data_IF_320652622522
#
_entry.id   IF_320652622522
#
_cell.length_a   1.000
_cell.length_b   1.000
_cell.length_c   1.000
_cell.angle_alpha   90.00
_cell.angle_beta   90.00
_cell.angle_gamma   90.00
#
_symmetry.space_group_name_H-M   'P 1'
#
loop_
_entity.id
_entity.type
_entity.pdbx_description
1 polymer ?
#
# COMPACT_ATOMS: atom_id res chain seq x y z
N UNK A 1 1.98 -18.04 -2.97
CA UNK A 1 2.02 -18.86 -2.00
C UNK A 1 0.96 -19.69 -1.16
N UNK A 2 1.60 -20.79 -0.86
CA UNK A 2 0.84 -21.14 -0.23
C UNK A 2 0.30 -21.19 1.17
N UNK A 3 -0.49 -21.01 2.18
CA UNK A 3 -0.57 -20.73 3.41
C UNK A 3 -0.68 -22.02 4.20
N UNK A 4 -0.62 -22.15 5.36
CA UNK A 4 -1.24 -23.64 6.43
C UNK A 4 -2.14 -23.19 6.33
N UNK A 5 -3.11 -24.63 6.47
CA UNK A 5 -4.82 -24.73 6.87
C UNK A 5 -4.88 -23.37 7.46
N UNK A 6 -5.02 -23.28 8.58
CA UNK A 6 -4.81 -22.42 9.65
C UNK A 6 -4.68 -20.75 9.55
N UNK A 7 -3.82 -20.59 8.94
CA UNK A 7 -3.55 -19.10 8.28
C UNK A 7 -4.54 -19.13 6.91
N UNK A 8 -5.03 -19.82 6.00
CA UNK A 8 -5.61 -19.01 4.90
C UNK A 8 -6.46 -18.50 5.14
N UNK A 9 -7.64 -18.57 5.72
CA UNK A 9 -8.62 -17.97 5.90
C UNK A 9 -8.36 -16.50 6.45
N UNK A 10 -7.37 -16.21 7.56
CA UNK A 10 -6.99 -14.82 7.66
C UNK A 10 -6.42 -14.10 6.73
N UNK A 11 -5.75 -15.11 5.88
CA UNK A 11 -4.84 -14.72 4.48
C UNK A 11 -5.63 -14.12 3.23
N UNK A 12 -7.13 -15.02 3.30
CA UNK A 12 -7.41 -14.55 2.16
C UNK A 12 -8.45 -13.58 2.38
N UNK A 13 -8.84 -13.17 3.78
CA UNK A 13 -9.10 -11.35 4.29
C UNK A 13 -7.88 -10.48 4.06
N UNK A 14 -7.28 -11.15 4.52
CA UNK A 14 -5.47 -9.80 4.21
C UNK A 14 -5.10 -9.26 2.49
N UNK A 15 -5.69 -10.34 2.05
CA UNK A 15 -5.23 -10.07 0.74
C UNK A 15 -6.16 -9.03 -0.06
N UNK A 16 -7.60 -9.41 0.26
CA UNK A 16 -9.03 -8.93 0.16
C UNK A 16 -8.42 -7.35 0.63
N UNK A 17 -8.74 -6.92 1.50
CA UNK A 17 -8.39 -5.72 2.24
C UNK A 17 -7.35 -5.03 1.68
N UNK A 18 -6.56 -5.53 1.52
CA UNK A 18 -5.27 -4.84 1.35
C UNK A 18 -5.53 -4.47 -0.16
N UNK A 19 -6.07 -5.00 -1.32
CA UNK A 19 -5.94 -5.07 -2.68
C UNK A 19 -7.23 -4.00 -2.72
N UNK A 20 -8.61 -4.43 -1.70
CA UNK A 20 -9.49 -2.81 -1.99
C UNK A 20 -9.24 -1.67 -1.46
N UNK A 21 -8.16 -1.56 -0.86
CA UNK A 21 -7.47 -0.35 -0.14
C UNK A 21 -6.76 0.53 -0.74
N UNK A 22 -5.80 -0.61 -1.68
CA UNK A 22 -5.01 0.00 -3.04
C UNK A 22 -6.07 0.37 -3.82
N UNK A 23 -7.07 -0.22 -4.50
CA UNK A 23 -7.97 0.30 -5.72
C UNK A 23 -8.67 1.28 -5.34
N UNK A 24 -9.12 1.38 -3.87
CA UNK A 24 -10.07 2.91 -3.40
C UNK A 24 -9.46 3.86 -3.45
N UNK A 25 -7.77 3.83 -3.31
CA UNK A 25 -7.21 5.22 -2.84
C UNK A 25 -6.52 5.44 -4.44
N UNK A 26 -6.24 4.56 -5.13
CA UNK A 26 -6.31 4.85 -7.10
C UNK A 26 -7.53 5.81 -7.14
N UNK A 27 -8.98 5.41 -7.19
CA UNK A 27 -9.79 6.13 -7.48
C UNK A 27 -10.31 5.49 -8.95
N UNK A 28 -9.52 4.38 -9.32
CA UNK A 28 -10.14 3.55 -10.75
C UNK A 28 -11.41 2.58 -10.56
N UNK A 29 -11.76 2.10 -9.11
CA UNK A 29 -12.49 1.00 -9.12
C UNK A 29 -12.78 -0.28 -9.47
N UNK A 30 -13.14 -1.19 -10.10
CA UNK A 30 -13.00 -2.40 -10.79
C UNK A 30 -12.77 -2.50 -11.82
N UNK A 31 -12.00 -0.97 -12.86
CA UNK A 31 -11.34 -0.88 -13.97
C UNK A 31 -10.05 -1.44 -13.73
N UNK A 32 -9.42 -0.86 -12.13
CA UNK A 32 -8.01 -1.86 -12.37
C UNK A 32 -7.96 -2.92 -12.17
N UNK A 33 -7.33 -3.88 -12.87
CA UNK A 33 -6.91 -5.38 -12.80
C UNK A 33 -6.63 -5.80 -11.78
N UNK A 34 -7.37 -6.89 -10.65
CA UNK A 34 -6.45 -7.76 -9.54
C UNK A 34 -5.38 -8.63 -10.26
N UNK A 35 -5.05 -9.11 -10.87
CA UNK A 35 -3.70 -9.21 -11.37
C UNK A 35 -2.67 -8.63 -11.86
N UNK A 36 -2.71 -7.22 -12.09
CA UNK A 36 -1.76 -6.15 -12.05
C UNK A 36 -0.86 -5.62 -11.10
N UNK A 37 -1.38 -6.19 -9.74
CA UNK A 37 -0.49 -6.16 -8.31
C UNK A 37 -0.80 -7.06 -7.47
N UNK A 38 0.49 -7.16 -6.70
CA UNK A 38 0.72 -8.17 -5.58
C UNK A 38 1.00 -7.09 -4.28
N UNK A 39 -0.02 -8.26 -3.19
CA UNK A 39 -0.07 -7.85 -1.70
C UNK A 39 0.51 -8.87 -1.00
N UNK A 40 0.82 -8.85 0.32
CA UNK A 40 1.40 -9.45 1.07
C UNK A 40 -0.04 -10.20 1.50
N UNK A 41 0.02 -11.25 2.25
CA UNK A 41 -0.98 -12.13 2.35
C UNK A 41 -0.56 -12.97 3.67
N UNK A 42 0.17 -12.95 4.15
CA UNK A 42 0.68 -14.11 5.70
C UNK A 42 0.50 -13.15 6.73
N UNK A 43 -0.51 -13.67 7.73
CA UNK A 43 -0.19 -13.11 8.96
C UNK A 43 0.70 -12.90 9.74
N UNK A 44 1.59 -12.97 9.29
CA UNK A 44 3.24 -12.94 9.79
C UNK A 44 3.73 -12.51 9.34
N UNK A 45 3.22 -11.69 8.28
CA UNK A 45 4.25 -10.69 7.28
C UNK A 45 3.38 -9.19 7.61
N UNK A 46 3.77 -8.02 7.68
CA UNK A 46 3.60 -6.71 7.18
C UNK A 46 2.65 -6.36 6.30
N UNK A 47 1.40 -5.68 6.26
CA UNK A 47 0.42 -5.43 5.30
C UNK A 47 1.55 -4.58 4.57
N UNK A 48 1.48 -4.80 2.63
CA UNK A 48 2.86 -4.47 1.68
C UNK A 48 2.03 -4.66 0.56
N UNK A 49 2.24 -3.68 -0.29
CA UNK A 49 2.14 -3.33 -1.91
C UNK A 49 3.10 -4.52 -2.44
N UNK A 50 3.66 -5.35 -2.55
CA UNK A 50 4.31 -6.02 -2.89
C UNK A 50 5.13 -5.84 -4.32
N UNK A 51 4.42 -5.53 -5.32
CA UNK A 51 4.58 -5.45 -7.05
C UNK A 51 3.30 -4.82 -7.30
N UNK A 52 3.57 -3.87 -8.71
CA UNK A 52 2.85 -3.42 -9.36
C UNK A 52 3.36 -3.74 -10.90
N UNK A 53 2.12 -3.85 -11.63
CA UNK A 53 2.43 -3.47 -13.33
C UNK A 53 1.75 -3.32 -14.23
N UNK A 54 2.53 -2.35 -15.15
CA UNK A 54 3.22 -2.66 -15.65
C UNK A 54 4.35 -2.29 -15.36
N UNK A 55 4.43 -0.92 -13.82
CA UNK A 55 5.32 -0.01 -13.52
C UNK A 55 5.80 -0.86 -12.26
N UNK A 56 6.70 -1.26 -12.08
CA UNK A 56 7.15 -1.84 -10.28
C UNK A 56 7.40 -0.71 -9.33
N UNK A 57 8.02 0.37 -10.04
CA UNK A 57 8.70 1.55 -9.26
C UNK A 57 6.93 2.54 -8.47
N UNK A 58 5.91 1.81 -8.86
CA UNK A 58 4.76 2.18 -8.25
C UNK A 58 4.32 2.08 -7.33
N UNK A 59 4.66 0.79 -6.76
CA UNK A 59 4.57 0.15 -5.99
C UNK A 59 5.70 1.13 -4.55
N UNK A 60 6.27 1.56 -4.37
CA UNK A 60 7.41 2.25 -3.49
C UNK A 60 6.60 3.63 -3.68
N UNK A 61 5.49 4.42 -4.14
CA UNK A 61 4.69 5.41 -3.41
C UNK A 61 3.65 5.07 -2.58
N UNK A 62 3.61 3.96 -2.26
CA UNK A 62 2.26 3.66 -1.45
C UNK A 62 2.65 2.67 -0.13
N UNK A 63 2.08 3.40 1.00
CA UNK A 63 2.20 1.94 2.21
C UNK A 63 0.97 1.47 2.56
N UNK A 64 1.10 0.71 2.81
CA UNK A 64 -0.11 -0.51 3.37
C UNK A 64 -0.43 -0.34 4.75
N UNK A 65 -1.44 -0.33 5.42
CA UNK A 65 -1.50 -0.63 7.19
C UNK A 65 -2.03 -1.75 7.15
N UNK A 66 -2.46 -2.40 8.27
CA UNK A 66 -3.68 -3.27 8.91
C UNK A 66 -4.07 -2.02 10.40
N UNK A 67 -5.73 -1.98 10.16
CA UNK A 67 -6.20 -1.31 11.12
C UNK A 67 -6.36 -2.20 11.99
N UNK A 68 -6.21 -1.76 13.16
CA UNK A 68 -6.93 -3.04 14.36
C UNK A 68 -8.65 -3.14 14.26
N UNK A 69 -8.89 -3.82 14.11
CA UNK A 69 -10.77 -4.74 14.15
C UNK A 69 -10.83 -5.76 15.30
N UNK A 70 -12.19 -5.76 15.14
CA UNK A 70 -12.39 -6.70 16.86
C UNK A 70 -12.56 -8.11 15.54
N UNK A 71 -12.47 -8.95 16.56
CA UNK A 71 -11.79 -10.40 16.10
C UNK A 71 -12.95 -10.58 14.94
N UNK A 72 -12.67 -11.32 14.12
CA UNK A 72 -13.30 -11.88 12.49
C UNK A 72 -13.74 -11.18 11.62
N UNK A 73 -13.04 -9.45 11.80
CA UNK A 73 -12.58 -8.80 10.64
C UNK A 73 -11.37 -8.42 10.35
N UNK A 74 -11.16 -7.68 9.12
CA UNK A 74 -10.10 -7.59 8.64
C UNK A 74 -9.67 -6.78 8.33
N UNK A 75 -8.98 -5.27 8.18
CA UNK A 75 -9.18 -4.07 7.62
C UNK A 75 -7.70 -3.44 7.19
N UNK A 76 -7.53 -2.96 6.01
CA UNK A 76 -5.98 -2.43 6.46
C UNK A 76 -6.44 -0.68 4.96
N UNK A 77 -5.93 -0.08 5.15
CA UNK A 77 -5.65 1.38 4.92
C UNK A 77 -4.38 1.42 4.31
N UNK A 78 -4.44 2.10 2.40
CA UNK A 78 -3.31 2.42 1.45
C UNK A 78 -2.99 4.16 1.66
N UNK A 79 -1.91 4.89 1.61
CA UNK A 79 -1.72 5.76 1.86
C UNK A 79 -0.55 6.14 0.77
N UNK A 80 -0.59 7.27 0.41
CA UNK A 80 0.51 7.70 -0.79
C UNK A 80 1.11 8.39 0.06
N UNK A 81 2.65 7.88 -0.10
CA UNK A 81 3.83 8.31 1.26
C UNK A 81 4.11 9.38 -0.03
N UNK A 82 3.74 10.94 0.52
CA UNK A 82 4.45 12.22 -0.53
C UNK A 82 6.12 12.13 -0.38
N UNK A 83 6.58 12.20 -1.44
CA UNK A 83 8.59 12.89 -1.17
C UNK A 83 8.34 14.16 -0.10
N UNK A 84 8.43 14.20 1.00
CA UNK A 84 8.99 15.22 1.42
C UNK A 84 10.24 16.39 0.52
N UNK A 85 9.48 17.22 0.14
CA UNK A 85 10.65 17.71 -0.73
C UNK A 85 11.35 18.74 0.04
N UNK A 86 12.18 18.29 0.27
CA UNK A 86 13.57 19.55 0.86
C UNK A 86 13.94 20.21 0.64
N UNK A 87 13.02 21.26 0.27
CA UNK A 87 13.29 23.04 -0.44
C UNK A 87 14.61 23.05 0.47
N UNK A 88 15.61 23.25 -0.03
CA UNK A 88 17.11 23.45 0.72
C UNK A 88 16.34 25.23 0.51
N UNK A 89 16.42 25.99 1.03
CA UNK A 89 16.32 27.33 1.06
C UNK A 89 17.97 28.13 0.98
N UNK A 90 18.65 28.01 -0.36
CA UNK A 90 19.62 28.68 -0.54
C UNK A 90 19.16 30.28 -0.55
N UNK A 91 19.79 30.74 0.87
CA UNK A 91 20.09 32.09 1.20
C UNK A 91 21.05 32.64 -0.17
N UNK A 92 20.29 33.33 -1.05
CA UNK A 92 21.09 34.08 -1.98
C UNK A 92 20.19 35.18 -2.27
N UNK A 93 19.65 35.95 -1.35
CA UNK A 93 19.29 37.30 -1.68
C UNK A 93 20.12 38.53 -0.44
N UNK A 94 21.26 38.68 -0.15
CA UNK A 94 21.58 39.84 0.35
C UNK A 94 22.58 40.44 -0.96
N UNK A 95 21.87 40.93 -1.41
CA UNK A 95 22.47 41.97 -2.24
C UNK A 95 22.07 43.71 -1.92
N UNK A 96 23.32 43.98 -1.06
CA UNK A 96 23.59 45.71 -1.15
C UNK A 96 22.58 46.32 -2.71
N UNK A 97 22.25 47.39 -2.19
CA UNK A 97 21.89 48.69 -3.14
C UNK A 97 20.96 49.42 -1.95
#
# INVERSE_FOLDING_TARGET
RVLPAEHRRQGFFNCWTRKEAYIKVRGEGLSLPLHQFDVSLSPAEPAALLRTRPDANEASRWSLHDLEVPPGYAAALAVEIGRSTSSTLTAADVSTG
#
